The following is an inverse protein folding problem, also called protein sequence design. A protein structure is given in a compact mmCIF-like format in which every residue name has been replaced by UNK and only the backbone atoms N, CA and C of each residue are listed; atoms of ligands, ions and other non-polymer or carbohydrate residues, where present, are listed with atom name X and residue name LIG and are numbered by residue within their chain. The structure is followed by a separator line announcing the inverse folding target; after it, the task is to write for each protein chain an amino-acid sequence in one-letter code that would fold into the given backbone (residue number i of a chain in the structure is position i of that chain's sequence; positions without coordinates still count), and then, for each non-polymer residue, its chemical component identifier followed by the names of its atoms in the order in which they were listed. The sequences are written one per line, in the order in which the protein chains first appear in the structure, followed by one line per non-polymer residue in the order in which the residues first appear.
data_IF_959577965425
#
_entry.id   IF_959577965425
#
_cell.length_a   1.000
_cell.length_b   1.000
_cell.length_c   1.000
_cell.angle_alpha   90.00
_cell.angle_beta   90.00
_cell.angle_gamma   90.00
#
_symmetry.space_group_name_H-M   'P 1'
#
loop_
_entity.id
_entity.type
_entity.pdbx_description
1 polymer ?
#
# COMPACT_ATOMS: atom_id res chain seq x y z
N UNK A 1 22.56 -6.84 30.72
CA UNK A 1 21.89 -7.58 29.62
C UNK A 1 21.02 -6.66 28.90
N UNK A 2 21.85 -6.93 27.43
CA UNK A 2 21.06 -5.71 26.36
C UNK A 2 19.93 -6.48 25.97
N UNK A 3 18.98 -4.79 26.17
CA UNK A 3 17.62 -5.76 25.54
C UNK A 3 17.43 -5.49 24.49
N UNK A 4 16.51 -6.13 23.53
CA UNK A 4 16.14 -6.30 22.68
C UNK A 4 15.97 -4.89 21.21
N UNK A 5 15.37 -3.89 22.07
CA UNK A 5 16.04 -2.66 21.99
C UNK A 5 16.97 -2.05 21.63
N UNK A 6 18.05 -2.17 22.74
CA UNK A 6 19.24 -2.07 22.64
C UNK A 6 20.06 -2.54 21.57
N UNK A 7 19.42 -4.02 21.15
CA UNK A 7 20.07 -4.45 19.83
C UNK A 7 19.87 -3.87 18.67
N UNK A 8 18.20 -3.89 18.48
CA UNK A 8 17.35 -2.95 17.31
C UNK A 8 18.19 -1.28 17.05
N UNK A 9 19.19 -0.78 18.17
CA UNK A 9 19.21 0.36 17.61
C UNK A 9 20.57 0.24 17.80
N UNK A 10 20.97 -0.28 17.62
CA UNK A 10 23.06 -0.35 17.86
C UNK A 10 22.80 -1.10 16.50
N UNK A 11 22.27 -1.88 16.08
CA UNK A 11 21.86 -2.51 14.75
C UNK A 11 21.78 -1.57 13.97
N UNK A 12 20.49 -0.51 13.77
CA UNK A 12 19.99 0.58 12.91
C UNK A 12 20.93 1.54 13.02
N UNK A 13 21.79 2.03 13.98
CA UNK A 13 23.14 2.86 13.71
C UNK A 13 24.09 2.63 12.19
N UNK A 14 23.89 1.67 12.14
CA UNK A 14 24.64 1.32 10.13
C UNK A 14 23.36 2.02 9.68
N UNK A 15 23.60 2.40 8.47
CA UNK A 15 23.02 3.31 7.60
C UNK A 15 22.69 2.21 5.96
N UNK A 16 23.39 0.84 6.14
CA UNK A 16 22.64 0.25 5.49
C UNK A 16 21.86 -1.16 6.15
N UNK A 17 21.62 -0.92 7.13
CA UNK A 17 20.52 -1.85 7.54
C UNK A 17 18.98 -1.19 7.46
N UNK A 18 17.93 -2.64 7.29
CA UNK A 18 17.14 -2.33 7.09
C UNK A 18 16.69 -3.12 7.88
N UNK A 19 14.71 -2.72 7.64
CA UNK A 19 14.11 -3.47 8.73
C UNK A 19 13.77 -4.46 9.23
N UNK A 20 14.02 -5.50 7.21
CA UNK A 20 14.35 -6.58 6.88
C UNK A 20 15.52 -7.26 7.40
N UNK A 21 16.84 -6.86 7.53
CA UNK A 21 17.76 -7.45 8.06
C UNK A 21 17.72 -7.58 9.18
N UNK A 22 17.09 -6.24 10.32
CA UNK A 22 16.93 -5.99 11.76
C UNK A 22 16.15 -7.62 12.09
N UNK A 23 14.93 -8.07 11.36
CA UNK A 23 14.23 -9.01 11.52
C UNK A 23 15.14 -10.48 11.37
N UNK A 24 15.77 -10.65 10.34
CA UNK A 24 16.59 -11.76 10.44
C UNK A 24 17.99 -11.71 11.54
N UNK A 25 18.28 -10.20 12.12
CA UNK A 25 19.47 -10.04 13.42
C UNK A 25 18.71 -10.77 14.52
N UNK A 26 17.32 -10.30 14.47
CA UNK A 26 16.84 -10.04 15.91
C UNK A 26 16.61 -11.97 16.27
N UNK A 27 16.11 -12.91 15.11
CA UNK A 27 15.91 -13.87 14.98
C UNK A 27 16.61 -14.56 15.48
N UNK A 28 18.23 -14.36 15.27
CA UNK A 28 19.54 -15.28 15.42
C UNK A 28 19.84 -14.39 16.93
N UNK A 29 20.02 -13.62 17.25
CA UNK A 29 20.04 -12.53 18.36
C UNK A 29 19.27 -12.54 19.66
N UNK A 30 18.32 -12.56 19.36
CA UNK A 30 16.94 -12.08 20.57
C UNK A 30 15.70 -12.72 19.80
N UNK A 31 15.55 -14.24 19.39
CA UNK A 31 14.07 -14.67 19.41
C UNK A 31 13.30 -13.98 20.24
N UNK A 32 11.52 -14.15 19.60
CA UNK A 32 10.98 -14.00 20.38
C UNK A 32 10.62 -15.00 21.53
N UNK A 33 10.14 -14.66 22.30
CA UNK A 33 9.37 -15.77 23.42
C UNK A 33 8.47 -16.14 23.30
N UNK A 34 7.40 -15.90 22.22
CA UNK A 34 6.32 -16.34 22.06
C UNK A 34 6.34 -17.61 20.83
N UNK A 35 7.99 -17.46 20.27
CA UNK A 35 8.17 -18.53 19.34
C UNK A 35 7.82 -18.04 18.00
N UNK A 36 7.23 -16.67 17.78
CA UNK A 36 7.09 -16.24 16.64
C UNK A 36 8.46 -15.45 16.49
N UNK A 37 8.54 -15.99 14.69
CA UNK A 37 9.68 -15.22 14.13
C UNK A 37 9.46 -13.81 13.73
N UNK A 38 10.84 -12.68 13.92
CA UNK A 38 10.84 -11.67 13.82
C UNK A 38 10.32 -11.42 12.22
N UNK A 39 9.52 -10.76 11.55
CA UNK A 39 9.41 -10.44 10.18
C UNK A 39 9.56 -8.95 10.07
N UNK A 40 10.00 -8.60 8.95
CA UNK A 40 10.09 -7.00 8.76
C UNK A 40 9.34 -6.04 9.17
N UNK A 41 7.80 -6.16 9.28
CA UNK A 41 6.87 -5.67 10.00
C UNK A 41 7.31 -5.73 11.58
N UNK A 42 7.01 -6.41 12.02
CA UNK A 42 6.77 -6.96 13.34
C UNK A 42 8.53 -5.72 13.81
N UNK A 43 9.50 -6.03 13.19
CA UNK A 43 10.90 -5.80 13.38
C UNK A 43 10.23 -3.80 13.48
N UNK A 44 9.80 -3.45 12.25
CA UNK A 44 9.42 -2.02 12.13
C UNK A 44 8.49 -1.71 13.14
N UNK A 45 7.60 -2.08 13.86
CA UNK A 45 6.49 -1.68 14.99
C UNK A 45 7.36 -1.56 16.10
N UNK A 46 7.99 -3.23 16.60
CA UNK A 46 9.14 -2.72 17.74
C UNK A 46 9.74 -1.24 17.37
N UNK A 47 10.73 -0.82 16.72
CA UNK A 47 11.29 0.10 16.28
C UNK A 47 10.64 1.98 16.39
N UNK A 48 9.27 1.51 16.18
CA UNK A 48 8.12 2.19 16.10
C UNK A 48 8.01 3.11 17.69
N UNK A 49 7.53 1.69 18.15
CA UNK A 49 6.91 1.87 19.31
C UNK A 49 7.94 2.50 20.66
N UNK A 50 9.32 2.54 20.40
CA UNK A 50 10.57 2.59 21.20
C UNK A 50 11.02 3.45 20.30
N UNK A 51 10.95 4.65 19.68
CA UNK A 51 11.35 5.56 18.93
C UNK A 51 12.33 5.50 18.53
N UNK A 52 12.88 4.28 17.83
CA UNK A 52 14.05 3.83 17.51
C UNK A 52 13.77 4.15 15.48
N UNK A 53 14.79 5.12 15.45
CA UNK A 53 14.74 5.42 13.87
C UNK A 53 16.00 4.90 13.23
N UNK A 54 15.76 4.01 11.85
CA UNK A 54 16.35 3.67 10.68
C UNK A 54 16.92 4.61 10.10
N UNK A 55 17.96 5.31 9.68
CA UNK A 55 19.15 6.38 8.90
C UNK A 55 18.68 6.30 7.67
N UNK A 56 18.31 4.67 6.93
CA UNK A 56 18.20 4.57 5.87
C UNK A 56 16.59 4.89 5.83
N UNK A 57 16.48 6.27 4.29
CA UNK A 57 14.95 6.46 4.17
C UNK A 57 14.85 4.78 3.20
N UNK A 58 13.66 4.84 3.87
CA UNK A 58 12.23 3.19 3.62
C UNK A 58 11.89 3.32 1.77
N UNK A 59 12.54 3.68 0.57
CA UNK A 59 12.07 3.83 -0.22
C UNK A 59 11.02 3.30 -0.23
N UNK A 60 10.13 2.28 0.37
CA UNK A 60 8.99 1.69 0.34
C UNK A 60 8.65 1.46 1.73
N UNK A 61 8.32 2.77 2.26
CA UNK A 61 7.67 2.91 3.78
C UNK A 61 5.95 2.19 3.35
N UNK A 62 5.47 1.14 3.73
CA UNK A 62 4.18 0.58 3.28
C UNK A 62 3.20 1.86 3.70
N UNK A 63 2.99 2.71 4.59
CA UNK A 63 2.49 3.70 4.74
C UNK A 63 2.89 4.76 3.46
N UNK A 64 3.56 5.06 3.45
CA UNK A 64 4.19 5.89 2.40
C UNK A 64 3.63 5.58 1.11
N UNK A 65 3.68 4.29 0.22
CA UNK A 65 3.26 3.72 -0.55
C UNK A 65 1.50 3.41 -0.71
N UNK A 66 0.87 3.25 0.61
CA UNK A 66 -0.43 3.04 0.61
C UNK A 66 -1.15 4.65 0.27
N UNK A 67 -0.53 5.57 0.71
CA UNK A 67 -0.49 7.13 0.60
C UNK A 67 -0.64 8.03 -0.20
N UNK A 68 0.55 7.31 -1.02
CA UNK A 68 0.79 7.86 -2.39
C UNK A 68 -0.08 6.79 -3.55
N UNK A 69 -0.63 5.73 -3.61
CA UNK A 69 -1.40 5.19 -4.08
C UNK A 69 -2.66 5.89 -4.08
N UNK A 70 -2.94 6.28 -2.96
CA UNK A 70 -4.71 6.77 -2.62
C UNK A 70 -4.56 8.47 -2.90
N UNK A 71 -3.11 8.96 -2.98
CA UNK A 71 -3.37 10.07 -3.66
C UNK A 71 -3.31 9.91 -5.41
N UNK A 72 -2.38 9.21 -5.93
CA UNK A 72 -2.62 8.85 -7.13
C UNK A 72 -4.00 8.56 -8.29
N UNK A 73 -4.92 7.61 -7.02
CA UNK A 73 -6.52 7.36 -6.97
C UNK A 73 -7.30 8.73 -7.13
N UNK A 74 -7.02 9.39 -6.12
CA UNK A 74 -7.35 10.91 -6.24
C UNK A 74 -7.18 11.83 -7.62
N UNK A 75 -6.04 11.65 -7.96
CA UNK A 75 -5.81 12.40 -8.92
C UNK A 75 -6.28 12.08 -10.11
N UNK A 76 -6.32 10.80 -10.53
CA UNK A 76 -6.94 9.83 -11.78
C UNK A 76 -8.07 10.37 -11.99
N UNK A 77 -9.28 10.14 -10.93
CA UNK A 77 -10.71 10.36 -10.42
C UNK A 77 -10.89 12.33 -10.87
N UNK A 78 -10.10 12.55 -10.05
CA UNK A 78 -10.21 14.27 -10.34
C UNK A 78 -10.24 14.51 -12.18
N UNK A 79 -8.95 14.35 -12.58
CA UNK A 79 -8.74 14.22 -14.12
C UNK A 79 -9.35 13.75 -14.65
N UNK A 80 -9.99 12.69 -14.18
CA UNK A 80 -11.08 11.90 -15.05
C UNK A 80 -12.58 12.87 -14.87
N UNK A 81 -12.75 13.43 -14.27
CA UNK A 81 -14.44 14.54 -13.50
C UNK A 81 -14.25 15.74 -14.27
N UNK A 82 -13.08 16.12 -14.43
CA UNK A 82 -12.37 17.61 -15.41
C UNK A 82 -12.72 17.24 -16.87
N UNK A 83 -12.15 16.22 -17.10
CA UNK A 83 -12.77 15.94 -18.58
C UNK A 83 -13.75 15.76 -19.20
N UNK A 84 -14.37 14.93 -18.26
CA UNK A 84 -15.42 14.68 -18.44
C UNK A 84 -16.43 15.78 -18.29
N UNK A 85 -16.24 16.97 -17.99
CA UNK A 85 -17.09 18.11 -17.09
C UNK A 85 -16.88 18.84 -18.63
N UNK A 86 -15.27 19.22 -19.14
CA UNK A 86 -15.58 19.29 -20.02
C UNK A 86 -16.38 19.18 -21.56
N UNK A 87 -15.96 17.77 -21.80
CA UNK A 87 -16.84 17.38 -22.80
C UNK A 87 -18.03 16.99 -22.14
N UNK A 88 -19.05 17.69 -21.40
CA UNK A 88 -20.57 17.33 -21.19
C UNK A 88 -20.75 15.76 -20.85
N UNK A 89 -19.65 15.25 -20.87
CA UNK A 89 -20.13 13.85 -20.37
C UNK A 89 -20.39 13.48 -18.88
N UNK A 90 -21.49 12.32 -18.46
CA UNK A 90 -21.54 12.04 -17.39
C UNK A 90 -20.78 10.89 -16.87
N UNK A 91 -19.98 10.98 -15.84
CA UNK A 91 -19.17 9.69 -15.26
C UNK A 91 -20.20 8.49 -15.72
N UNK A 92 -21.11 8.26 -15.27
CA UNK A 92 -21.96 7.26 -15.37
C UNK A 92 -22.16 6.79 -16.40
N UNK A 93 -21.88 7.50 -17.80
CA UNK A 93 -22.34 7.08 -19.06
C UNK A 93 -21.05 6.22 -19.30
N UNK A 94 -20.02 6.03 -18.54
CA UNK A 94 -18.79 5.22 -18.76
C UNK A 94 -18.86 3.83 -17.77
N UNK A 95 -19.94 3.43 -17.65
CA UNK A 95 -20.21 2.50 -17.18
C UNK A 95 -20.71 1.31 -17.81
N UNK A 96 -20.25 -0.36 -18.10
CA UNK A 96 -18.65 -0.11 -17.17
C UNK A 96 -17.73 0.28 -17.64
N UNK A 97 -16.73 0.68 -16.41
CA UNK A 97 -15.48 1.45 -16.42
C UNK A 97 -14.49 0.29 -17.03
N UNK A 98 -13.54 0.78 -17.86
CA UNK A 98 -12.75 -0.06 -18.79
C UNK A 98 -10.98 0.99 -18.62
N UNK A 99 -9.92 -0.05 -18.15
CA UNK A 99 -8.90 0.18 -17.67
C UNK A 99 -8.21 1.79 -18.77
N UNK A 100 -8.76 1.19 -20.17
CA UNK A 100 -8.27 1.83 -21.24
C UNK A 100 -8.89 3.02 -21.33
N UNK A 101 -10.19 3.11 -21.38
CA UNK A 101 -11.14 4.30 -21.80
C UNK A 101 -10.64 5.67 -20.34
N UNK A 102 -10.62 4.90 -19.02
CA UNK A 102 -10.10 6.06 -17.75
C UNK A 102 -8.93 5.93 -17.81
N UNK A 103 -7.87 5.18 -18.35
CA UNK A 103 -6.29 6.12 -18.69
C UNK A 103 -6.72 6.85 -19.77
N UNK A 104 -6.91 6.74 -21.07
CA UNK A 104 -7.03 7.97 -21.88
C UNK A 104 -7.69 8.73 -21.79
N UNK A 105 -8.96 9.03 -20.89
CA UNK A 105 -9.78 10.34 -20.42
C UNK A 105 -9.49 11.00 -19.21
N UNK A 106 -8.38 10.27 -18.16
CA UNK A 106 -7.59 10.87 -17.04
C UNK A 106 -6.07 11.57 -17.42
N UNK A 107 -6.02 10.87 -18.73
CA UNK A 107 -4.59 11.43 -19.26
C UNK A 107 -3.44 10.57 -18.59
N UNK A 108 -4.46 9.46 -17.34
CA UNK A 108 -2.81 8.62 -16.65
C UNK A 108 -2.47 7.83 -17.47
N UNK A 109 -0.56 7.14 -17.46
CA UNK A 109 -0.70 5.75 -18.10
C UNK A 109 -1.07 4.68 -17.59
N UNK A 110 -1.70 3.68 -19.03
CA UNK A 110 -2.48 2.45 -18.80
C UNK A 110 -1.92 1.84 -17.36
N UNK A 111 -0.62 2.08 -17.43
CA UNK A 111 -0.04 0.62 -16.23
C UNK A 111 -0.39 1.36 -14.53
N UNK A 112 -0.06 2.92 -14.39
CA UNK A 112 -0.92 3.58 -13.04
C UNK A 112 -2.14 3.50 -12.87
N UNK A 113 -2.82 3.23 -13.84
CA UNK A 113 -3.99 2.99 -13.57
C UNK A 113 -4.40 1.26 -13.37
N UNK A 114 -3.96 0.71 -13.84
CA UNK A 114 -4.25 -0.68 -13.89
C UNK A 114 -3.57 -1.42 -12.48
N UNK A 115 -2.13 -1.01 -12.41
CA UNK A 115 -2.14 -1.18 -10.81
C UNK A 115 -2.77 -0.42 -9.95
N UNK A 116 -3.83 0.38 -10.00
CA UNK A 116 -4.51 1.09 -8.93
C UNK A 116 -6.06 0.76 -8.86
N UNK A 117 -6.25 0.00 -10.29
CA UNK A 117 -8.27 -0.58 -10.44
C UNK A 117 -8.59 -1.22 -9.68
N UNK A 118 -8.47 -1.98 -8.82
CA UNK A 118 -9.15 -2.82 -7.79
C UNK A 118 -9.78 -1.59 -6.93
N UNK A 119 -9.08 -0.58 -6.19
CA UNK A 119 -9.63 0.08 -5.35
C UNK A 119 -9.99 1.61 -5.91
N UNK A 120 -10.12 1.84 -7.28
CA UNK A 120 -10.09 2.73 -8.20
C UNK A 120 -11.29 2.42 -8.86
N UNK A 121 -11.46 1.63 -9.07
CA UNK A 121 -13.23 1.07 -9.41
C UNK A 121 -14.02 1.36 -8.86
N UNK A 122 -13.51 0.72 -7.68
CA UNK A 122 -14.76 1.31 -5.94
C UNK A 122 -15.21 2.81 -5.91
N UNK A 123 -14.03 3.43 -6.10
CA UNK A 123 -13.72 4.72 -5.65
C UNK A 123 -14.54 5.42 -6.87
N UNK A 124 -14.31 4.94 -8.17
CA UNK A 124 -15.17 5.32 -9.15
C UNK A 124 -17.10 5.48 -9.54
N UNK A 125 -16.80 4.05 -8.71
CA UNK A 125 -18.56 3.18 -8.58
C UNK A 125 -19.05 4.21 -7.57
N UNK A 126 -18.45 4.56 -6.71
CA UNK A 126 -19.44 5.63 -4.97
C UNK A 126 -19.17 7.36 -5.81
N UNK A 127 -18.13 7.49 -6.42
CA UNK A 127 -18.35 8.65 -7.31
C UNK A 127 -19.38 9.14 -8.47
N UNK A 128 -19.95 7.98 -8.95
CA UNK A 128 -20.86 7.59 -9.72
C UNK A 128 -22.31 7.38 -9.47
N UNK A 129 -22.18 6.86 -7.74
CA UNK A 129 -23.55 6.80 -7.40
C UNK A 129 -24.10 5.36 -8.04
N UNK A 130 -23.28 4.68 -8.57
CA UNK A 130 -23.37 3.19 -9.01
C UNK A 130 -23.20 2.25 -7.74
N UNK A 131 -23.77 1.08 -7.44
CA UNK A 131 -23.65 0.04 -6.57
C UNK A 131 -22.27 -0.02 -6.80
N UNK A 132 -21.60 -0.64 -5.70
CA UNK A 132 -20.45 -1.44 -5.66
C UNK A 132 -20.19 -2.55 -6.34
N UNK A 133 -19.22 -3.25 -6.43
CA UNK A 133 -18.86 -4.83 -6.73
C UNK A 133 -19.41 -5.23 -6.39
N UNK A 134 -20.07 -6.61 -6.05
CA UNK A 134 -20.14 -7.52 -4.97
C UNK A 134 -18.94 -8.16 -4.93
N UNK A 135 -18.77 -7.71 -3.54
CA UNK A 135 -17.30 -8.71 -2.92
C UNK A 135 -17.79 -10.33 -3.55
N UNK A 136 -16.72 -10.50 -4.16
CA UNK A 136 -16.58 -12.21 -4.99
C UNK A 136 -15.47 -12.36 -3.82
N UNK A 137 -16.55 -13.19 -2.51
CA UNK A 137 -15.53 -13.87 -1.57
C UNK A 137 -14.97 -15.18 -2.33
N UNK A 138 -13.70 -14.85 -2.79
CA UNK A 138 -13.08 -16.05 -3.09
C UNK A 138 -12.99 -17.13 -1.50
N UNK A 139 -14.06 -18.04 -1.62
CA UNK A 139 -14.12 -19.55 -0.60
C UNK A 139 -12.33 -20.17 -1.34
N UNK A 140 -11.51 -20.01 -0.58
CA UNK A 140 -10.63 -20.53 -0.42
C UNK A 140 -10.79 -22.20 -0.03
N UNK A 141 -10.89 -23.51 -1.16
CA UNK A 141 -10.85 -24.33 -0.57
C UNK A 141 -9.61 -25.03 -0.46
N UNK A 142 -9.23 -24.81 1.03
CA UNK A 142 -8.08 -25.40 1.88
C UNK A 142 -8.69 -26.89 1.74
N UNK A 143 -8.16 -27.88 0.46
CA UNK A 143 -8.03 -29.23 0.32
C UNK A 143 -7.02 -29.49 1.14
N UNK A 144 -7.38 -30.58 1.97
CA UNK A 144 -6.67 -31.71 2.92
C UNK A 144 -5.77 -32.59 2.67
#
# INVERSE_FOLDING_TARGET
MSTVEDNARDFLKNPISSYRRLAQHLNNSNPRPDGIRWTKDSAYHLCRKNGISSPRPCRNQPAASITQRSHTRKAIANALTEALRASGTSLVSLYPFQIHHIARLSGFPIATVAGNWERLEGELLAVAKLPPRPLVLRIFDDEV
#
